data_IF_393739833471
#
_entry.id   IF_393739833471
#
_cell.length_a   1.000
_cell.length_b   1.000
_cell.length_c   1.000
_cell.angle_alpha   90.00
_cell.angle_beta   90.00
_cell.angle_gamma   90.00
#
_symmetry.space_group_name_H-M   'P 1'
#
loop_
_entity.id
_entity.type
_entity.pdbx_description
1 polymer ?
#
# COMPACT_ATOMS: atom_id res chain seq x y z
N UNK A 1 23.05 -9.34 -33.12
CA UNK A 1 22.82 -10.85 -32.14
C UNK A 1 21.97 -9.81 -31.12
N UNK A 2 21.05 -10.45 -30.29
CA UNK A 2 20.50 -9.67 -28.75
C UNK A 2 21.74 -9.76 -27.70
N UNK A 3 23.10 -10.68 -27.65
CA UNK A 3 23.68 -10.73 -26.70
C UNK A 3 22.50 -11.57 -25.44
N UNK A 4 21.54 -12.63 -25.88
CA UNK A 4 20.85 -13.50 -24.80
C UNK A 4 21.45 -14.67 -24.42
N UNK A 5 21.63 -14.20 -23.36
CA UNK A 5 22.70 -14.83 -22.39
C UNK A 5 23.53 -14.24 -21.66
N UNK A 6 24.05 -13.13 -21.59
CA UNK A 6 24.81 -12.28 -21.24
C UNK A 6 25.18 -12.10 -19.65
N UNK A 7 23.76 -12.60 -19.17
CA UNK A 7 23.65 -12.77 -17.35
C UNK A 7 22.27 -13.65 -17.63
N UNK A 8 23.14 -14.65 -16.37
CA UNK A 8 21.90 -15.76 -15.71
C UNK A 8 22.09 -15.78 -14.00
N UNK A 9 20.82 -15.40 -13.42
CA UNK A 9 20.53 -16.41 -12.12
C UNK A 9 19.77 -17.35 -12.14
N UNK A 10 19.73 -17.54 -11.27
CA UNK A 10 19.04 -19.19 -10.51
C UNK A 10 18.40 -18.78 -9.21
N UNK A 11 17.11 -18.50 -9.03
CA UNK A 11 16.58 -18.71 -7.47
C UNK A 11 15.45 -20.04 -7.91
N UNK A 12 15.98 -20.95 -6.64
CA UNK A 12 14.58 -22.05 -7.01
C UNK A 12 14.38 -22.94 -7.95
N UNK A 13 13.38 -22.46 -8.89
CA UNK A 13 12.74 -23.43 -10.00
C UNK A 13 12.77 -22.02 -11.18
N UNK A 14 13.37 -21.02 -10.83
CA UNK A 14 13.17 -20.25 -11.52
C UNK A 14 14.48 -19.56 -11.91
N UNK A 15 14.74 -19.15 -13.38
CA UNK A 15 16.10 -19.00 -14.42
C UNK A 15 15.75 -17.79 -15.11
N UNK A 16 16.77 -16.29 -14.36
CA UNK A 16 16.39 -15.45 -15.43
C UNK A 16 17.66 -15.06 -16.17
N UNK A 17 17.78 -14.38 -17.66
CA UNK A 17 18.46 -14.96 -18.55
C UNK A 17 18.27 -13.02 -19.41
N UNK A 18 19.67 -12.50 -19.14
CA UNK A 18 19.35 -11.18 -19.90
C UNK A 18 19.65 -11.52 -21.26
N UNK A 19 19.28 -10.15 -21.85
CA UNK A 19 20.27 -10.21 -23.48
C UNK A 19 19.85 -8.60 -23.18
N UNK A 20 21.36 -8.15 -23.15
CA UNK A 20 21.42 -6.71 -22.92
C UNK A 20 21.29 -5.67 -24.51
N UNK A 21 21.10 -6.25 -25.74
CA UNK A 21 21.02 -5.83 -26.78
C UNK A 21 19.98 -6.14 -27.40
N UNK A 22 19.02 -6.68 -26.76
CA UNK A 22 17.39 -6.83 -27.09
C UNK A 22 17.10 -5.08 -27.76
N UNK A 23 16.20 -4.94 -28.58
CA UNK A 23 15.90 -3.95 -29.31
C UNK A 23 14.17 -3.11 -29.43
N UNK A 24 13.47 -4.34 -28.70
CA UNK A 24 12.07 -3.72 -28.97
C UNK A 24 12.07 -2.27 -27.67
N UNK A 25 11.14 -1.74 -28.21
CA UNK A 25 10.74 -0.79 -27.24
C UNK A 25 9.58 -0.84 -26.29
N UNK A 26 9.21 -1.97 -26.06
CA UNK A 26 8.34 -2.49 -24.90
C UNK A 26 8.61 -1.91 -23.44
N UNK A 27 7.76 -1.44 -22.38
CA UNK A 27 8.27 -0.91 -21.17
C UNK A 27 7.62 -2.07 -20.00
N UNK A 28 8.15 -2.52 -19.54
CA UNK A 28 7.43 -3.26 -18.48
C UNK A 28 7.32 -4.90 -18.29
N UNK A 29 6.69 -5.64 -17.85
CA UNK A 29 6.42 -7.06 -17.76
C UNK A 29 5.43 -7.77 -18.97
N UNK A 30 5.36 -8.64 -19.54
CA UNK A 30 5.04 -9.20 -20.57
C UNK A 30 4.85 -10.65 -20.25
N UNK A 31 3.86 -11.63 -20.98
CA UNK A 31 4.72 -12.96 -21.25
C UNK A 31 4.98 -13.58 -22.33
N UNK A 32 5.21 -12.96 -23.32
CA UNK A 32 5.30 -13.03 -24.47
C UNK A 32 6.60 -12.17 -24.82
N UNK A 33 7.64 -12.15 -25.29
CA UNK A 33 8.80 -11.55 -26.28
C UNK A 33 8.25 -11.26 -27.34
N UNK A 34 8.18 -9.85 -27.48
CA UNK A 34 7.10 -8.85 -28.93
C UNK A 34 8.76 -9.51 -30.35
N UNK A 35 8.19 -8.89 -31.24
CA UNK A 35 8.74 -9.18 -32.81
C UNK A 35 9.08 -7.21 -32.94
N UNK A 36 9.04 -6.68 -32.15
CA UNK A 36 9.24 -4.86 -32.57
C UNK A 36 10.92 -4.26 -32.00
N UNK A 37 10.89 -3.88 -33.29
CA UNK A 37 12.40 -3.36 -33.09
C UNK A 37 11.98 -1.80 -33.15
N UNK A 38 13.19 -0.86 -32.87
CA UNK A 38 13.06 0.48 -32.70
C UNK A 38 13.73 1.39 -31.83
N UNK A 39 13.95 0.55 -30.32
CA UNK A 39 14.98 0.82 -29.52
C UNK A 39 16.58 0.17 -29.09
N UNK A 40 17.24 0.50 -29.89
CA UNK A 40 18.60 -0.44 -30.07
C UNK A 40 19.25 -0.49 -28.82
N UNK A 41 19.42 -1.65 -28.76
CA UNK A 41 20.39 -2.19 -27.20
C UNK A 41 19.71 -1.61 -25.90
N UNK A 42 18.30 -1.44 -26.00
CA UNK A 42 17.54 -1.02 -24.67
C UNK A 42 17.51 -1.97 -24.14
N UNK A 43 17.51 -3.32 -24.14
CA UNK A 43 17.86 -4.37 -23.25
C UNK A 43 16.52 -4.79 -22.84
N UNK A 44 16.86 -6.41 -22.19
CA UNK A 44 15.40 -7.80 -21.92
C UNK A 44 16.36 -8.53 -21.05
N UNK A 45 15.39 -8.62 -20.14
CA UNK A 45 15.46 -10.18 -19.21
C UNK A 45 13.99 -11.02 -19.49
N UNK A 46 14.49 -12.30 -19.53
CA UNK A 46 14.01 -13.67 -19.56
C UNK A 46 13.75 -14.55 -18.67
N UNK A 47 12.37 -14.56 -18.11
CA UNK A 47 12.20 -15.64 -16.77
C UNK A 47 11.48 -16.37 -17.22
N UNK A 48 12.25 -17.75 -16.92
CA UNK A 48 11.61 -19.10 -17.38
C UNK A 48 11.64 -20.10 -15.69
N UNK A 49 10.52 -20.98 -15.56
CA UNK A 49 10.05 -21.69 -14.66
C UNK A 49 10.30 -22.87 -15.30
N UNK A 50 11.15 -23.70 -14.38
CA UNK A 50 11.15 -25.31 -14.31
C UNK A 50 10.35 -26.08 -13.95
N UNK A 51 9.17 -26.75 -14.50
CA UNK A 51 8.27 -27.67 -13.91
C UNK A 51 8.93 -29.04 -13.41
N UNK A 52 8.16 -29.86 -12.97
CA UNK A 52 8.59 -31.10 -12.38
C UNK A 52 8.92 -31.94 -13.88
N UNK A 53 9.05 -31.99 -14.35
CA UNK A 53 9.21 -32.67 -15.69
C UNK A 53 10.46 -32.12 -16.08
N UNK A 54 11.38 -31.22 -15.86
CA UNK A 54 12.35 -31.04 -16.19
C UNK A 54 12.48 -29.61 -16.99
N UNK A 55 10.95 -29.21 -18.30
CA UNK A 55 11.26 -28.40 -19.00
C UNK A 55 11.20 -27.13 -18.46
N UNK A 56 11.61 -26.11 -19.17
CA UNK A 56 11.51 -24.92 -18.86
C UNK A 56 10.87 -23.93 -19.59
N UNK A 57 9.59 -23.11 -19.03
CA UNK A 57 8.76 -22.39 -19.85
C UNK A 57 8.87 -20.95 -19.33
N UNK A 58 9.24 -19.73 -20.66
CA UNK A 58 9.04 -18.91 -20.66
C UNK A 58 8.02 -18.24 -19.91
N UNK A 59 7.88 -17.48 -18.75
CA UNK A 59 6.76 -16.99 -17.85
C UNK A 59 6.97 -15.51 -18.16
N UNK A 60 8.11 -14.96 -18.15
CA UNK A 60 7.98 -13.43 -17.93
C UNK A 60 9.11 -13.17 -19.43
N UNK A 61 8.57 -12.20 -19.65
CA UNK A 61 9.70 -10.93 -20.72
C UNK A 61 9.77 -9.52 -20.06
N UNK A 62 11.03 -9.21 -19.79
CA UNK A 62 10.74 -7.98 -18.69
C UNK A 62 11.75 -7.11 -19.55
N UNK A 63 11.24 -5.77 -19.65
CA UNK A 63 11.87 -4.47 -19.78
C UNK A 63 11.59 -3.38 -18.64
N UNK A 64 12.49 -2.68 -18.51
CA UNK A 64 12.59 -1.45 -17.89
C UNK A 64 11.42 -0.67 -17.77
N UNK A 65 10.84 0.29 -17.31
CA UNK A 65 9.67 1.01 -17.41
C UNK A 65 9.90 2.32 -18.45
N UNK A 66 11.46 2.55 -18.24
CA UNK A 66 12.03 3.58 -19.02
C UNK A 66 12.52 3.39 -20.05
N UNK A 67 12.23 2.03 -20.57
CA UNK A 67 12.75 1.45 -21.84
C UNK A 67 13.88 2.10 -22.92
N UNK A 68 15.05 3.15 -22.57
CA UNK A 68 15.73 3.65 -23.35
C UNK A 68 16.63 2.83 -24.52
N UNK A 69 16.98 3.77 -25.41
CA UNK A 69 17.92 3.12 -26.58
C UNK A 69 19.28 3.12 -25.97
N UNK A 70 20.02 2.20 -26.19
CA UNK A 70 21.42 2.00 -25.64
C UNK A 70 21.54 2.00 -23.89
N UNK A 71 20.51 1.63 -23.02
CA UNK A 71 20.41 1.19 -22.06
C UNK A 71 20.76 0.03 -21.06
N UNK A 72 21.13 -1.11 -21.72
CA UNK A 72 21.44 -1.92 -21.76
C UNK A 72 20.84 -2.99 -20.72
N UNK A 73 19.78 -2.82 -20.14
CA UNK A 73 18.86 -3.69 -19.25
C UNK A 73 19.28 -5.40 -19.44
N UNK A 74 19.17 -5.81 -18.59
CA UNK A 74 20.05 -7.60 -18.41
C UNK A 74 21.24 -7.61 -18.76
N UNK A 75 22.20 -6.43 -18.52
CA UNK A 75 23.40 -6.44 -18.32
C UNK A 75 24.05 -7.34 -17.29
N UNK A 76 23.64 -7.25 -16.16
CA UNK A 76 23.61 -7.90 -15.02
C UNK A 76 22.08 -8.26 -14.22
N UNK A 77 22.48 -9.72 -13.15
CA UNK A 77 21.38 -10.15 -12.88
C UNK A 77 21.86 -10.78 -11.23
N UNK A 78 21.15 -10.56 -9.92
CA UNK A 78 21.51 -10.77 -8.95
C UNK A 78 19.78 -11.54 -8.72
N UNK A 79 19.75 -12.56 -8.12
CA UNK A 79 18.60 -12.81 -7.59
C UNK A 79 19.01 -13.81 -5.78
N UNK A 80 17.77 -13.40 -5.23
CA UNK A 80 17.71 -13.89 -3.95
C UNK A 80 16.54 -14.47 -3.34
N UNK A 81 16.60 -15.80 -3.15
CA UNK A 81 14.94 -16.51 -2.45
C UNK A 81 14.70 -17.62 -3.13
N UNK A 82 13.75 -18.11 -2.52
CA UNK A 82 13.86 -19.91 -2.79
C UNK A 82 12.41 -19.68 -3.79
N UNK A 83 11.90 -21.13 -4.03
CA UNK A 83 10.84 -21.87 -4.59
C UNK A 83 9.11 -20.99 -4.18
N UNK A 84 9.24 -20.02 -2.87
CA UNK A 84 8.16 -19.72 -2.16
C UNK A 84 8.35 -18.15 -2.81
N UNK A 85 9.25 -17.49 -3.29
CA UNK A 85 9.23 -15.86 -3.83
C UNK A 85 10.44 -15.36 -3.38
N UNK A 86 11.14 -14.49 -3.82
CA UNK A 86 12.53 -13.87 -4.05
C UNK A 86 12.45 -12.44 -4.59
N UNK A 87 13.72 -11.54 -4.53
CA UNK A 87 13.95 -10.64 -5.12
C UNK A 87 15.13 -10.90 -6.60
N UNK A 88 14.39 -10.16 -7.46
CA UNK A 88 15.70 -10.47 -8.61
C UNK A 88 16.00 -8.73 -9.02
N UNK A 89 17.37 -8.54 -8.89
CA UNK A 89 17.58 -7.11 -9.59
C UNK A 89 18.38 -7.29 -10.89
N UNK A 90 18.04 -6.41 -11.69
CA UNK A 90 18.45 -6.40 -13.23
C UNK A 90 18.90 -5.23 -13.54
N UNK A 91 19.94 -4.60 -13.54
CA UNK A 91 21.11 -3.54 -14.00
C UNK A 91 20.89 -3.36 -15.04
N UNK A 92 20.90 -2.09 -15.58
CA UNK A 92 21.17 -1.38 -17.14
C UNK A 92 21.88 -0.61 -17.05
N UNK A 93 23.54 -0.68 -17.49
CA UNK A 93 24.10 0.01 -17.13
C UNK A 93 24.46 1.42 -17.69
N UNK A 94 23.40 1.30 -19.00
CA UNK A 94 23.92 2.97 -19.61
C UNK A 94 22.61 3.63 -19.33
N UNK A 95 21.72 2.94 -18.83
CA UNK A 95 20.96 3.38 -18.31
C UNK A 95 21.21 5.17 -18.28
N UNK A 96 20.41 6.05 -18.59
CA UNK A 96 20.46 7.63 -18.71
C UNK A 96 19.61 8.37 -18.19
N UNK A 97 19.14 8.28 -17.00
CA UNK A 97 18.96 9.23 -15.91
C UNK A 97 19.89 9.68 -14.78
N UNK A 98 19.44 11.03 -14.79
CA UNK A 98 19.63 12.04 -13.43
C UNK A 98 19.44 11.94 -12.21
N UNK A 99 18.42 10.91 -11.86
CA UNK A 99 17.54 10.86 -10.80
C UNK A 99 17.86 9.65 -9.35
N UNK A 100 17.71 9.80 -8.43
CA UNK A 100 18.06 9.43 -7.04
C UNK A 100 16.40 8.99 -6.86
N UNK A 101 14.82 9.10 -7.48
CA UNK A 101 13.81 9.03 -6.97
C UNK A 101 12.62 9.07 -8.50
N UNK A 102 12.18 8.31 -8.41
CA UNK A 102 10.62 7.44 -9.16
C UNK A 102 9.54 8.44 -10.05
N UNK A 103 10.14 9.45 -9.75
CA UNK A 103 9.20 10.92 -10.51
C UNK A 103 9.33 11.49 -11.77
N UNK A 104 9.91 11.30 -12.11
CA UNK A 104 10.31 12.09 -14.15
C UNK A 104 10.78 11.00 -14.91
N UNK A 105 10.32 10.18 -15.71
CA UNK A 105 11.13 9.07 -16.68
C UNK A 105 11.07 9.80 -18.37
N UNK A 106 11.83 10.69 -18.06
CA UNK A 106 12.18 12.18 -19.17
C UNK A 106 13.07 12.56 -19.12
N UNK A 107 14.06 12.59 -17.95
CA UNK A 107 14.90 13.55 -18.43
C UNK A 107 16.29 12.70 -18.45
N UNK A 108 16.89 13.08 -19.88
CA UNK A 108 17.80 11.73 -20.20
C UNK A 108 19.81 12.86 -20.26
N UNK A 109 19.39 13.81 -19.14
CA UNK A 109 20.93 14.26 -19.20
C UNK A 109 22.09 14.29 -18.80
N UNK A 110 21.95 13.17 -18.48
CA UNK A 110 23.14 12.19 -17.62
C UNK A 110 23.13 10.82 -18.44
N UNK A 111 24.49 10.93 -19.46
CA UNK A 111 24.47 9.65 -20.24
C UNK A 111 24.85 8.79 -19.42
N UNK A 112 24.74 7.24 -19.37
CA UNK A 112 25.49 6.80 -18.91
C UNK A 112 25.86 6.40 -17.16
N UNK A 113 24.67 6.63 -16.94
CA UNK A 113 24.41 6.73 -14.91
C UNK A 113 24.43 5.63 -14.34
N UNK A 114 23.41 4.50 -15.41
CA UNK A 114 23.22 3.14 -14.89
C UNK A 114 21.85 3.14 -13.70
N UNK A 115 21.09 2.06 -13.95
CA UNK A 115 19.99 2.35 -13.36
C UNK A 115 20.17 0.35 -12.75
N UNK A 116 19.15 0.47 -11.51
CA UNK A 116 19.20 -0.96 -11.52
C UNK A 116 17.65 -0.85 -11.05
N UNK A 117 16.87 -2.17 -11.33
CA UNK A 117 15.64 -2.18 -10.89
C UNK A 117 15.56 -3.46 -10.42
N UNK A 118 14.31 -3.79 -9.18
CA UNK A 118 14.35 -4.55 -8.63
C UNK A 118 12.59 -5.10 -8.48
N UNK A 119 12.57 -6.31 -8.51
CA UNK A 119 11.54 -7.08 -9.12
C UNK A 119 11.05 -8.38 -8.09
N UNK A 120 10.04 -8.42 -7.27
CA UNK A 120 9.75 -9.30 -6.66
C UNK A 120 9.27 -10.42 -7.38
N UNK A 121 9.46 -12.10 -7.14
CA UNK A 121 8.57 -12.85 -7.04
C UNK A 121 7.56 -13.38 -6.28
N UNK A 122 6.31 -12.95 -6.37
CA UNK A 122 5.54 -13.58 -5.05
C UNK A 122 5.45 -14.69 -5.30
N UNK A 123 4.82 -15.63 -4.38
CA UNK A 123 4.37 -16.95 -4.84
C UNK A 123 3.27 -16.43 -5.63
N UNK A 124 2.49 -17.20 -6.12
CA UNK A 124 0.97 -16.95 -6.95
C UNK A 124 0.58 -17.47 -5.02
N UNK A 125 -0.43 -16.24 -4.99
CA UNK A 125 -1.08 -16.69 -3.39
C UNK A 125 -1.49 -18.35 -2.94
N UNK A 126 -1.30 -18.51 -2.08
CA UNK A 126 -2.24 -20.17 -2.29
C UNK A 126 -3.65 -20.13 -2.83
N UNK A 127 -3.57 -21.05 -4.03
CA UNK A 127 -4.53 -20.60 -4.86
C UNK A 127 -5.78 -20.96 -3.66
N UNK A 128 -6.33 -20.00 -3.90
CA UNK A 128 -7.86 -19.52 -3.17
C UNK A 128 -8.40 -21.13 -3.45
N UNK A 129 -9.47 -22.00 -2.22
CA UNK A 129 -10.02 -23.01 -2.94
C UNK A 129 -11.35 -22.77 -4.12
N UNK A 130 -11.25 -23.96 -4.63
CA UNK A 130 -12.11 -23.72 -5.93
C UNK A 130 -13.55 -22.63 -5.98
N UNK A 131 -13.11 -21.39 -6.64
CA UNK A 131 -14.44 -20.74 -6.43
C UNK A 131 -15.60 -21.68 -6.59
N UNK A 132 -16.78 -21.65 -5.48
CA UNK A 132 -18.16 -22.30 -5.94
C UNK A 132 -18.22 -21.44 -7.31
N UNK A 133 -19.12 -22.27 -8.43
CA UNK A 133 -19.50 -22.35 -9.58
C UNK A 133 -20.51 -20.86 -9.77
N UNK A 134 -19.90 -19.88 -10.90
CA UNK A 134 -20.33 -18.50 -10.93
C UNK A 134 -22.12 -18.36 -10.37
N UNK A 135 -22.99 -17.62 -9.26
CA UNK A 135 -23.64 -17.32 -9.32
C UNK A 135 -24.62 -16.59 -10.91
N UNK A 136 -25.54 -17.51 -11.41
CA UNK A 136 -26.79 -16.55 -12.61
C UNK A 136 -26.55 -15.41 -12.28
N UNK A 137 -26.05 -14.80 -13.79
CA UNK A 137 -26.38 -13.48 -13.59
C UNK A 137 -27.05 -12.77 -12.74
N UNK A 138 -26.91 -11.68 -12.06
CA UNK A 138 -27.87 -10.92 -10.95
C UNK A 138 -29.28 -10.47 -11.79
N UNK A 139 -29.82 -10.75 -10.82
CA UNK A 139 -31.31 -10.04 -12.14
C UNK A 139 -31.07 -8.45 -11.58
N UNK A 140 -31.87 -7.84 -12.35
CA UNK A 140 -31.45 -6.19 -12.39
C UNK A 140 -31.73 -5.23 -10.92
N UNK A 141 -30.56 -4.63 -11.45
CA UNK A 141 -30.78 -3.53 -9.66
C UNK A 141 -32.12 -3.50 -9.19
N UNK A 142 -32.39 -3.34 -8.28
CA UNK A 142 -33.39 -3.82 -7.88
C UNK A 142 -33.65 -2.00 -7.94
N UNK A 143 -35.15 -1.32 -8.28
CA UNK A 143 -35.33 0.01 -8.07
C UNK A 143 -34.76 0.83 -6.39
N UNK A 144 -34.24 2.02 -6.40
CA UNK A 144 -33.55 2.53 -5.23
C UNK A 144 -34.59 2.74 -4.17
N UNK A 145 -34.72 1.42 -3.28
CA UNK A 145 -35.75 1.42 -2.48
C UNK A 145 -36.01 2.93 -1.65
N UNK A 146 -37.10 3.46 -1.41
CA UNK A 146 -36.79 4.47 -0.03
C UNK A 146 -36.03 4.50 0.64
N UNK A 147 -35.70 5.97 0.77
CA UNK A 147 -34.38 6.21 0.92
C UNK A 147 -34.39 6.00 2.59
N UNK A 148 -33.34 5.82 3.39
CA UNK A 148 -33.29 4.81 4.56
C UNK A 148 -33.71 5.82 5.52
N UNK A 149 -34.59 5.43 6.38
CA UNK A 149 -34.68 6.55 7.44
C UNK A 149 -33.77 7.59 8.17
N UNK A 150 -34.02 8.72 8.17
CA UNK A 150 -32.96 9.63 8.70
C UNK A 150 -32.44 9.02 10.08
N UNK A 151 -30.83 8.41 10.00
CA UNK A 151 -30.00 7.99 10.76
C UNK A 151 -30.33 8.96 12.18
N UNK A 152 -30.97 8.11 13.21
CA UNK A 152 -31.09 8.35 14.38
C UNK A 152 -29.41 9.23 14.91
N UNK A 153 -29.83 10.48 15.70
CA UNK A 153 -28.20 11.17 15.64
C UNK A 153 -27.26 9.85 16.61
N UNK A 154 -25.86 9.76 15.15
CA UNK A 154 -25.02 8.87 15.53
C UNK A 154 -24.29 9.81 16.87
N UNK A 155 -23.33 9.12 17.15
CA UNK A 155 -22.54 9.60 18.18
C UNK A 155 -21.72 10.50 17.54
N UNK A 156 -21.20 11.36 18.44
CA UNK A 156 -20.15 12.44 18.04
C UNK A 156 -19.25 12.29 18.69
N UNK A 157 -17.81 12.75 18.12
CA UNK A 157 -16.60 13.01 19.16
C UNK A 157 -16.20 14.62 19.41
N UNK A 158 -15.69 15.19 20.30
CA UNK A 158 -15.49 16.46 19.96
C UNK A 158 -13.62 16.43 21.26
N UNK A 159 -13.11 16.72 20.68
CA UNK A 159 -12.32 17.35 19.22
C UNK A 159 -12.46 16.57 18.60
N UNK A 160 -12.56 17.07 17.08
CA UNK A 160 -12.77 16.16 15.74
C UNK A 160 -11.71 16.54 15.28
N UNK A 161 -10.61 16.93 15.56
CA UNK A 161 -9.30 16.92 15.33
C UNK A 161 -8.25 17.31 16.34
N UNK A 162 -7.38 16.48 16.94
CA UNK A 162 -6.12 16.25 17.53
C UNK A 162 -4.96 16.27 17.28
N UNK A 163 -4.10 16.26 17.77
CA UNK A 163 -2.89 16.46 17.48
C UNK A 163 -1.59 15.26 17.65
N UNK A 164 -0.90 14.53 16.64
CA UNK A 164 -0.05 13.35 16.67
C UNK A 164 0.69 13.67 17.72
N UNK A 165 1.38 12.40 18.87
CA UNK A 165 1.85 12.39 20.09
C UNK A 165 1.59 13.10 21.30
N UNK A 166 0.35 14.02 21.16
CA UNK A 166 -0.35 14.90 22.26
C UNK A 166 -1.16 13.88 23.17
N UNK A 167 -1.23 13.59 24.48
CA UNK A 167 -2.75 13.66 25.15
C UNK A 167 -3.69 13.95 24.64
N UNK A 168 -4.70 13.67 24.20
CA UNK A 168 -5.91 14.27 24.23
C UNK A 168 -7.18 14.21 24.67
N UNK A 169 -8.24 14.82 25.48
CA UNK A 169 -9.13 14.66 26.07
C UNK A 169 -10.22 14.67 25.27
N UNK A 170 -10.77 13.30 25.08
CA UNK A 170 -11.75 13.25 23.83
C UNK A 170 -13.06 12.80 24.48
N UNK A 171 -14.16 13.85 24.27
CA UNK A 171 -15.49 13.57 24.76
C UNK A 171 -16.23 13.03 23.65
N UNK A 172 -17.07 12.21 24.18
CA UNK A 172 -17.75 11.04 23.43
C UNK A 172 -19.48 11.39 23.85
N UNK A 173 -20.31 11.33 22.24
CA UNK A 173 -21.54 11.28 23.00
C UNK A 173 -21.75 10.00 22.49
N UNK A 174 -22.14 8.83 23.02
CA UNK A 174 -23.42 7.73 22.85
C UNK A 174 -24.02 7.56 22.26
N UNK A 175 -24.59 6.97 21.27
CA UNK A 175 -25.92 6.53 21.07
C UNK A 175 -26.76 5.54 21.90
N UNK A 176 -27.72 5.13 21.33
CA UNK A 176 -28.69 4.22 22.01
C UNK A 176 -27.90 2.52 22.03
N UNK A 177 -27.40 2.43 20.98
CA UNK A 177 -26.85 1.45 20.95
C UNK A 177 -25.36 1.35 21.34
N UNK A 178 -24.55 2.01 21.61
CA UNK A 178 -23.59 2.52 22.26
C UNK A 178 -23.11 3.00 24.07
N UNK A 179 -24.39 3.20 24.16
CA UNK A 179 -24.54 3.30 25.68
C UNK A 179 -24.23 2.51 26.88
N UNK A 180 -23.81 2.80 28.28
CA UNK A 180 -23.32 2.14 29.07
C UNK A 180 -21.29 1.55 28.69
N UNK A 181 -20.69 1.77 27.37
CA UNK A 181 -20.21 1.20 27.12
C UNK A 181 -18.70 1.95 28.26
N UNK A 182 -17.63 0.89 28.80
CA UNK A 182 -16.86 1.27 29.67
C UNK A 182 -15.40 1.67 28.93
N UNK A 183 -15.22 1.15 27.73
CA UNK A 183 -13.91 1.05 27.22
C UNK A 183 -14.65 2.12 25.53
N UNK A 184 -13.02 2.65 25.03
CA UNK A 184 -13.34 2.85 23.68
C UNK A 184 -11.66 2.57 23.33
N UNK A 185 -11.90 2.60 22.06
CA UNK A 185 -10.44 2.04 21.53
C UNK A 185 -10.56 2.82 19.88
N UNK A 186 -9.75 3.45 19.63
CA UNK A 186 -9.52 4.44 18.31
C UNK A 186 -8.69 3.31 17.35
N UNK A 187 -9.15 2.72 16.31
CA UNK A 187 -8.75 2.21 15.14
C UNK A 187 -8.79 3.09 13.90
N UNK A 188 -7.79 3.08 12.99
CA UNK A 188 -7.68 3.27 11.71
C UNK A 188 -9.12 3.11 11.20
N UNK A 189 -9.62 4.18 10.06
CA UNK A 189 -11.11 3.97 10.03
C UNK A 189 -10.70 2.64 9.12
N UNK A 190 -10.24 2.24 7.94
CA UNK A 190 -9.54 0.98 7.23
C UNK A 190 -11.13 -0.01 7.35
N UNK A 191 -10.90 -0.74 7.79
CA UNK A 191 -11.80 -2.26 7.86
C UNK A 191 -13.31 -1.66 8.19
N UNK A 192 -14.68 -1.86 7.37
CA UNK A 192 -15.78 -1.73 8.30
C UNK A 192 -15.83 -2.45 9.41
N UNK A 193 -15.67 -2.09 10.59
CA UNK A 193 -16.09 -2.51 11.88
C UNK A 193 -14.98 -2.17 12.98
N UNK A 194 -15.08 -3.24 13.92
CA UNK A 194 -14.44 -2.70 15.08
C UNK A 194 -13.61 -4.44 15.43
N UNK A 195 -13.61 -5.34 14.63
CA UNK A 195 -12.27 -6.34 14.84
C UNK A 195 -11.10 -5.97 15.52
N UNK A 196 -10.65 -6.75 16.43
CA UNK A 196 -9.48 -6.41 16.43
C UNK A 196 -9.21 -5.07 17.73
N UNK A 197 -10.25 -4.19 18.15
CA UNK A 197 -9.97 -3.21 18.86
C UNK A 197 -9.29 -3.51 20.04
N UNK A 198 -9.41 -4.94 20.72
CA UNK A 198 -9.29 -5.67 22.17
C UNK A 198 -7.63 -5.62 22.10
N UNK A 199 -6.88 -5.64 21.28
CA UNK A 199 -5.39 -5.48 21.26
C UNK A 199 -5.09 -4.14 21.20
N UNK A 200 -5.83 -2.92 21.14
CA UNK A 200 -5.34 -1.73 20.46
C UNK A 200 -5.60 -0.89 22.31
N UNK A 201 -6.61 -1.85 23.17
CA UNK A 201 -6.70 -0.86 24.17
C UNK A 201 -5.98 -0.21 25.11
N UNK A 202 -4.97 -0.88 25.17
CA UNK A 202 -3.59 -0.17 25.67
C UNK A 202 -2.78 0.81 24.78
N UNK A 203 -2.91 0.89 23.66
CA UNK A 203 -2.36 1.61 22.58
C UNK A 203 -2.81 3.16 21.98
N UNK A 204 -4.44 2.66 21.21
CA UNK A 204 -5.23 3.89 21.33
C UNK A 204 -6.46 3.91 22.26
N UNK A 205 -6.49 3.45 23.15
CA UNK A 205 -8.11 3.24 24.00
C UNK A 205 -7.70 3.74 25.32
N UNK A 206 -8.95 3.63 25.99
CA UNK A 206 -8.60 3.90 27.78
C UNK A 206 -10.06 3.71 28.13
N UNK A 207 -10.02 3.76 29.18
CA UNK A 207 -11.35 3.39 30.26
C UNK A 207 -12.08 5.02 30.01
N UNK A 208 -13.48 4.59 29.71
CA UNK A 208 -13.94 6.01 29.97
C UNK A 208 -14.73 6.49 31.22
N UNK A 209 -14.46 7.45 31.26
CA UNK A 209 -15.12 8.54 32.42
C UNK A 209 -16.18 9.05 32.22
N UNK A 210 -17.12 8.65 32.88
CA UNK A 210 -18.97 9.02 32.83
C UNK A 210 -18.81 10.27 33.38
N UNK A 211 -19.27 11.46 31.94
CA UNK A 211 -19.67 12.87 32.20
C UNK A 211 -21.30 12.86 32.34
N UNK A 212 -22.27 12.18 32.08
CA UNK A 212 -23.30 11.86 32.02
C UNK A 212 -24.12 10.68 31.41
N UNK A 213 -25.45 10.46 31.58
CA UNK A 213 -25.93 9.62 30.94
C UNK A 213 -25.64 8.49 29.61
N UNK A 214 -24.94 9.71 28.35
CA UNK A 214 -24.53 9.72 27.33
C UNK A 214 -23.21 10.38 26.51
N UNK A 215 -22.54 11.19 27.98
CA UNK A 215 -21.30 12.23 27.80
C UNK A 215 -20.91 11.25 28.36
N UNK A 216 -19.43 10.95 27.88
CA UNK A 216 -18.21 10.01 28.36
C UNK A 216 -16.93 10.73 27.95
N UNK A 217 -15.99 10.62 28.55
CA UNK A 217 -14.60 10.98 28.35
C UNK A 217 -13.60 10.03 28.40
N UNK A 218 -12.52 10.28 27.73
CA UNK A 218 -11.09 9.44 27.77
C UNK A 218 -10.00 10.26 26.84
N UNK A 219 -9.08 10.23 27.73
CA UNK A 219 -7.75 10.39 27.23
C UNK A 219 -7.09 9.64 26.78
N UNK A 220 -6.24 9.46 25.31
CA UNK A 220 -5.19 9.22 25.19
C UNK A 220 -4.58 9.77 24.43
N UNK A 221 -3.35 8.79 23.37
CA UNK A 221 -2.28 9.75 23.02
C UNK A 221 -2.59 9.12 21.21
N UNK A 222 -2.75 9.54 20.48
CA UNK A 222 -3.10 9.30 19.15
C UNK A 222 -1.08 9.61 18.24
N UNK A 223 -0.65 8.82 18.00
CA UNK A 223 0.86 8.89 17.38
C UNK A 223 0.95 9.25 15.84
N UNK A 224 -0.02 7.99 14.97
CA UNK A 224 -0.54 8.24 13.67
C UNK A 224 -1.16 9.10 13.52
N UNK A 225 -0.56 10.21 12.25
CA UNK A 225 -1.48 10.66 11.57
C UNK A 225 -2.88 10.53 10.55
N UNK A 226 -3.82 10.00 11.25
CA UNK A 226 -4.94 9.26 10.21
C UNK A 226 -6.23 10.01 10.30
N UNK A 227 -7.57 9.29 10.06
CA UNK A 227 -8.76 9.41 10.51
C UNK A 227 -8.56 7.94 11.12
N UNK A 228 -9.30 8.31 12.43
CA UNK A 228 -9.84 7.14 13.73
C UNK A 228 -11.43 6.90 13.50
N UNK A 229 -11.82 5.66 13.53
CA UNK A 229 -13.20 5.61 13.91
C UNK A 229 -13.25 5.01 15.27
N UNK A 230 -14.28 5.31 16.07
CA UNK A 230 -14.42 4.89 17.31
C UNK A 230 -14.98 3.58 17.83
N UNK A 231 -14.54 2.86 18.58
CA UNK A 231 -14.85 1.33 18.88
C UNK A 231 -14.89 1.48 20.28
N UNK A 232 -16.40 0.78 20.61
CA UNK A 232 -16.57 0.71 22.45
C UNK A 232 -17.11 -0.14 23.03
N UNK A 233 -16.74 -0.82 24.17
CA UNK A 233 -16.71 -1.91 24.51
C UNK A 233 -17.73 -1.58 26.01
N UNK A 234 -18.63 -2.92 26.41
CA UNK A 234 -19.16 -2.74 27.81
C UNK A 234 -18.96 -3.72 28.79
N UNK A 235 -17.58 -4.48 28.63
CA UNK A 235 -16.72 -4.81 29.32
C UNK A 235 -16.23 -4.49 30.21
N UNK A 236 -16.54 -4.15 31.51
CA UNK A 236 -16.05 -3.40 32.48
C UNK A 236 -14.64 -4.06 32.89
N UNK A 237 -14.45 -5.43 32.88
CA UNK A 237 -13.24 -6.13 33.44
C UNK A 237 -12.35 -6.16 32.93
N UNK A 238 -12.34 -6.40 31.40
CA UNK A 238 -11.99 -7.59 30.73
C UNK A 238 -11.73 -7.19 29.09
N UNK A 239 -11.12 -5.43 28.69
CA UNK A 239 -11.69 -4.91 27.69
C UNK A 239 -10.90 -5.58 26.09
N UNK A 240 -9.56 -6.62 27.09
CA UNK A 240 -9.08 -7.30 26.10
C UNK A 240 -9.31 -8.40 25.74
N UNK A 241 -10.33 -9.19 26.27
CA UNK A 241 -10.85 -10.45 25.57
C UNK A 241 -11.92 -10.27 24.90
N UNK A 242 -12.83 -8.73 24.88
CA UNK A 242 -13.84 -8.44 24.24
C UNK A 242 -14.08 -8.31 22.80
N UNK A 243 -14.57 -9.85 22.31
CA UNK A 243 -14.52 -9.69 20.59
C UNK A 243 -16.09 -8.78 20.18
N UNK A 244 -16.40 -8.31 20.84
CA UNK A 244 -17.86 -7.55 20.42
C UNK A 244 -18.09 -5.73 20.70
N UNK A 245 -16.63 -5.41 20.50
CA UNK A 245 -17.02 -3.98 20.78
C UNK A 245 -17.50 -3.25 19.32
N UNK A 246 -18.49 -2.37 19.78
CA UNK A 246 -19.20 -2.56 18.89
C UNK A 246 -18.99 -0.50 18.34
N UNK A 247 -18.86 0.07 17.25
CA UNK A 247 -18.91 1.01 16.50
C UNK A 247 -19.78 1.99 16.83
N UNK A 248 -18.98 3.28 16.73
CA UNK A 248 -19.85 4.50 17.26
C UNK A 248 -20.17 5.15 15.83
N UNK A 249 -21.50 4.70 15.23
CA UNK A 249 -21.44 5.59 14.06
C UNK A 249 -21.11 7.00 13.82
N UNK A 250 -20.77 7.77 12.91
CA UNK A 250 -20.45 9.40 13.39
C UNK A 250 -19.30 9.98 13.82
N UNK A 251 -18.74 8.68 15.01
CA UNK A 251 -17.72 9.18 15.71
C UNK A 251 -16.30 9.44 14.59
N UNK A 252 -15.97 10.35 13.88
CA UNK A 252 -14.48 9.91 13.34
C UNK A 252 -13.45 11.30 13.83
N UNK A 253 -12.31 10.85 14.36
CA UNK A 253 -11.18 11.73 14.81
C UNK A 253 -9.96 11.69 13.74
N UNK A 254 -10.14 13.65 13.53
CA UNK A 254 -8.85 13.11 12.46
C UNK A 254 -7.48 13.68 13.43
N UNK A 255 -6.30 12.62 12.98
CA UNK A 255 -5.36 13.58 14.01
C UNK A 255 -3.83 14.15 12.91
N UNK A 256 -4.22 14.96 13.04
CA UNK A 256 -3.25 15.48 12.08
C UNK A 256 -2.30 16.72 13.18
N UNK A 257 -1.19 17.08 12.16
CA UNK A 257 0.04 17.90 12.89
C UNK A 257 -0.87 19.76 13.15
N UNK A 258 -0.87 20.13 13.72
CA UNK A 258 -1.20 21.52 14.06
C UNK A 258 -0.38 22.39 12.35
N UNK A 259 -2.13 22.72 11.65
CA UNK A 259 -1.99 23.76 10.68
C UNK A 259 -0.81 24.88 11.19
N UNK A 260 -0.11 25.14 10.40
CA UNK A 260 1.11 26.76 11.30
C UNK A 260 -0.15 27.49 10.48
N UNK A 261 -0.10 28.74 11.30
CA UNK A 261 -0.82 29.86 11.13
C UNK A 261 -0.65 30.39 9.77
N UNK A 262 -1.63 30.15 8.74
CA UNK A 262 -1.37 30.71 7.29
C UNK A 262 -0.78 32.18 7.57
N UNK A 263 0.59 31.69 7.33
CA UNK A 263 1.30 33.36 6.56
C UNK A 263 0.68 33.90 5.87
N UNK A 264 0.23 35.15 5.91
CA UNK A 264 -0.59 35.81 4.65
C UNK A 264 1.00 35.82 3.12
N UNK A 265 0.02 35.37 1.82
CA UNK A 265 1.03 35.29 0.83
C UNK A 265 2.01 36.35 0.74
N UNK A 266 3.05 36.12 0.66
CA UNK A 266 4.51 36.05 0.64
C UNK A 266 4.29 36.28 -1.07
N UNK A 267 4.75 37.67 -1.13
CA UNK A 267 5.24 37.61 -3.01
C UNK A 267 5.94 36.82 -3.37
N UNK A 268 5.65 36.44 -4.33
CA UNK A 268 6.89 35.36 -5.21
C UNK A 268 8.29 35.87 -5.57
N UNK A 269 8.87 34.99 -4.27
CA UNK A 269 10.16 35.12 -4.24
C UNK A 269 10.84 33.67 -4.73
N UNK A 270 11.56 33.28 -5.39
CA UNK A 270 12.09 32.61 -6.00
C UNK A 270 12.87 31.90 -5.18
N UNK A 271 12.86 30.52 -4.99
CA UNK A 271 13.66 29.45 -4.05
C UNK A 271 13.90 28.45 -2.83
N UNK A 272 13.56 26.90 -3.60
CA UNK A 272 13.84 25.93 -2.95
C UNK A 272 13.43 25.61 -1.92
N UNK A 273 12.79 24.85 -1.43
CA UNK A 273 12.69 24.19 -0.44
C UNK A 273 13.05 22.23 -0.48
N UNK A 274 14.17 22.50 0.15
CA UNK A 274 14.54 20.71 0.33
C UNK A 274 13.08 20.22 1.31
N UNK A 275 12.44 18.89 1.38
CA UNK A 275 13.30 17.63 1.60
C UNK A 275 12.70 16.31 1.71
N UNK A 276 13.10 14.98 1.29
CA UNK A 276 12.63 13.79 2.52
C UNK A 276 11.54 12.84 1.76
N UNK A 277 11.61 11.22 1.72
CA UNK A 277 11.69 10.40 1.79
C UNK A 277 10.88 9.03 1.19
N UNK A 278 11.69 8.17 0.77
CA UNK A 278 10.95 6.78 0.50
C UNK A 278 12.13 5.50 0.54
N UNK A 279 11.68 4.77 1.69
CA UNK A 279 12.41 3.53 1.62
C UNK A 279 11.50 2.16 0.75
N UNK A 280 12.44 1.61 0.25
CA UNK A 280 11.99 0.02 -0.73
C UNK A 280 10.57 -0.17 -1.45
#
# INVERSE_FOLDING_TARGET
>A
DTAYGSSVALMGNTLVVGSMYEASCLQGISSTAPASRGCDQAGAAYVYVCLSGGDWTLTQYIKAENADTHASFGNAIAASGDTHGGLVAISAINEASCYTSSVALSNNDCHEAGATYMYELASPPPSRPPQPPSPPPSPSPPQPGPPPPPYPPGGTVSPTVAQPGKRTDISLRLGAATRGAAWAVFLPLGEPGCLGSAAHVSLSGGRLQPMGPTHVSVSVTLVEALTYKVCVSRDLQRPMLDAQFALVPGALLVVAPALAPATPPASPASGRAADWWIYA
#
